data_IF_401136619102
#
_entry.id   IF_401136619102
#
_cell.length_a   1.000
_cell.length_b   1.000
_cell.length_c   1.000
_cell.angle_alpha   90.00
_cell.angle_beta   90.00
_cell.angle_gamma   90.00
#
_symmetry.space_group_name_H-M   'P 1'
#
loop_
_entity.id
_entity.type
_entity.pdbx_description
1 polymer ?
#
# COMPACT_ATOMS: atom_id res chain seq x y z
N UNK A 1 -8.20 -1.79 31.79
CA UNK A 1 -8.57 -2.09 30.68
C UNK A 1 -10.32 -1.85 30.02
N UNK A 2 -10.21 -0.83 29.60
CA UNK A 2 -11.84 -0.47 28.58
C UNK A 2 -12.75 -1.34 27.92
N UNK A 3 -13.33 -1.95 28.00
CA UNK A 3 -13.24 -2.99 27.06
C UNK A 3 -14.57 -1.90 25.96
N UNK A 4 -15.18 -1.40 26.34
CA UNK A 4 -15.79 -0.69 25.21
C UNK A 4 -15.91 0.05 23.96
N UNK A 5 -14.99 0.23 23.23
CA UNK A 5 -14.54 0.75 21.93
C UNK A 5 -14.23 -0.23 21.65
N UNK A 6 -14.22 -1.61 21.54
CA UNK A 6 -14.30 -2.77 20.49
C UNK A 6 -15.25 -3.12 20.14
N UNK A 7 -16.39 -2.83 20.76
CA UNK A 7 -17.77 -3.78 20.55
C UNK A 7 -18.22 -2.88 19.39
N UNK A 8 -17.63 -1.89 18.44
CA UNK A 8 -18.39 -1.50 17.09
C UNK A 8 -17.34 -1.56 16.36
N UNK A 9 -16.49 -2.38 16.06
CA UNK A 9 -15.70 -3.01 15.32
C UNK A 9 -16.21 -4.46 14.64
N UNK A 10 -17.36 -5.03 15.31
CA UNK A 10 -18.12 -6.32 14.97
C UNK A 10 -18.51 -6.15 13.82
N UNK A 11 -18.93 -4.80 13.34
CA UNK A 11 -19.63 -5.11 11.52
C UNK A 11 -19.19 -4.93 10.48
N UNK A 12 -17.41 -5.05 10.17
CA UNK A 12 -17.09 -5.23 9.10
C UNK A 12 -17.21 -6.20 8.55
N UNK A 13 -18.33 -5.84 7.80
CA UNK A 13 -18.94 -6.98 7.07
C UNK A 13 -18.05 -7.53 5.31
N UNK A 14 -17.22 -8.56 5.66
CA UNK A 14 -16.80 -8.27 4.34
C UNK A 14 -17.57 -9.47 3.12
N UNK A 15 -18.13 -8.67 2.64
CA UNK A 15 -18.75 -9.69 1.78
C UNK A 15 -17.98 -9.93 0.81
N UNK A 16 -17.80 -11.43 0.65
CA UNK A 16 -17.03 -12.14 -0.38
C UNK A 16 -16.90 -11.39 -1.73
N UNK A 17 -15.95 -11.69 -2.44
CA UNK A 17 -15.83 -11.17 -4.11
C UNK A 17 -17.15 -11.99 -4.50
N UNK A 18 -17.79 -11.14 -5.07
CA UNK A 18 -19.14 -11.20 -5.84
C UNK A 18 -18.04 -11.36 -7.77
N UNK A 19 -18.13 -12.25 -8.00
CA UNK A 19 -17.82 -12.06 -9.58
C UNK A 19 -18.68 -11.93 -10.38
N UNK A 20 -18.91 -10.78 -10.79
CA UNK A 20 -20.12 -10.45 -11.84
C UNK A 20 -19.34 -10.60 -12.94
N UNK A 21 -19.97 -11.63 -13.89
CA UNK A 21 -19.25 -11.58 -14.97
C UNK A 21 -20.30 -10.52 -16.04
N UNK A 22 -19.29 -9.28 -16.43
CA UNK A 22 -20.02 -7.93 -16.92
C UNK A 22 -19.50 -7.01 -18.09
N UNK A 23 -19.01 -7.34 -18.92
CA UNK A 23 -18.27 -6.23 -19.72
C UNK A 23 -16.75 -6.28 -19.52
N UNK A 24 -16.45 -6.60 -20.33
CA UNK A 24 -14.68 -6.23 -20.32
C UNK A 24 -14.51 -4.95 -20.34
N UNK A 25 -13.76 -4.22 -19.10
CA UNK A 25 -13.21 -2.91 -19.66
C UNK A 25 -12.81 -2.50 -18.06
N UNK A 26 -11.95 -1.31 -17.54
CA UNK A 26 -11.74 -0.64 -16.73
C UNK A 26 -12.42 -0.64 -15.65
N UNK A 27 -13.61 -0.94 -16.16
CA UNK A 27 -14.69 -0.86 -15.12
C UNK A 27 -15.21 -2.09 -14.15
N UNK A 28 -15.03 -2.88 -14.30
CA UNK A 28 -15.64 -4.08 -13.55
C UNK A 28 -15.26 -3.78 -12.17
N UNK A 29 -16.12 -4.27 -11.66
CA UNK A 29 -15.89 -4.61 -10.18
C UNK A 29 -15.22 -6.22 -9.70
N UNK A 30 -13.70 -5.84 -9.45
CA UNK A 30 -13.32 -7.27 -8.92
C UNK A 30 -12.90 -7.53 -7.28
N UNK A 31 -13.68 -6.38 -6.93
CA UNK A 31 -14.19 -6.46 -5.05
C UNK A 31 -14.90 -5.76 -4.49
N UNK A 32 -15.47 -5.74 -3.54
CA UNK A 32 -15.98 -4.39 -2.63
C UNK A 32 -15.31 -4.73 -1.27
N UNK A 33 -15.52 -3.83 -0.77
CA UNK A 33 -15.21 -3.23 0.94
C UNK A 33 -16.16 -2.04 1.30
N UNK A 34 -16.64 -2.12 2.39
CA UNK A 34 -17.85 -1.52 2.60
C UNK A 34 -18.87 -1.39 1.67
N UNK A 35 -18.65 0.06 1.42
CA UNK A 35 -19.80 0.72 0.18
C UNK A 35 -18.74 1.28 -1.10
N UNK A 36 -17.15 0.55 -0.84
CA UNK A 36 -16.37 0.95 -2.05
C UNK A 36 -16.42 -0.44 -2.61
N UNK A 37 -16.85 -0.20 -4.32
CA UNK A 37 -16.35 -0.86 -5.41
C UNK A 37 -15.20 -1.21 -5.94
N UNK A 38 -14.26 -1.31 -5.88
CA UNK A 38 -12.50 -1.66 -6.51
C UNK A 38 -13.34 -1.80 -7.72
N UNK A 39 -12.73 -1.57 -8.82
CA UNK A 39 -12.50 -1.72 -10.05
C UNK A 39 -10.87 -2.63 -10.39
N UNK A 40 -11.17 -3.36 -11.61
CA UNK A 40 -10.28 -3.93 -12.33
C UNK A 40 -9.71 -2.47 -12.77
N UNK A 41 -9.09 -1.97 -13.14
CA UNK A 41 -8.77 -0.54 -13.41
C UNK A 41 -8.04 0.22 -12.44
N UNK A 42 -8.77 0.21 -11.33
CA UNK A 42 -8.06 0.80 -10.00
C UNK A 42 -6.78 -0.41 -9.39
N UNK A 43 -7.29 -1.48 -9.80
CA UNK A 43 -5.76 -2.41 -8.99
C UNK A 43 -4.94 -2.55 -10.14
N UNK A 44 -5.42 -2.07 -11.83
CA UNK A 44 -4.18 -2.07 -12.94
C UNK A 44 -3.27 -0.61 -12.46
N UNK A 45 -4.02 0.12 -12.13
CA UNK A 45 -3.17 1.49 -11.63
C UNK A 45 -2.56 1.09 -10.55
N UNK A 46 -3.23 0.61 -9.12
CA UNK A 46 -2.31 0.44 -8.31
C UNK A 46 -1.09 -0.30 -8.35
N UNK A 47 -1.12 -1.21 -9.35
CA UNK A 47 0.08 -2.36 -9.59
C UNK A 47 0.99 -1.21 -10.31
N UNK A 48 0.50 -1.01 -10.90
CA UNK A 48 2.02 -0.03 -11.91
C UNK A 48 2.20 1.28 -11.23
N UNK A 49 1.65 1.52 -10.80
CA UNK A 49 2.07 3.12 -10.34
C UNK A 49 2.31 2.94 -8.73
N UNK A 50 1.32 2.59 -8.04
CA UNK A 50 1.83 2.35 -6.55
C UNK A 50 2.25 0.79 -6.13
N UNK A 51 2.64 0.08 -6.76
CA UNK A 51 3.43 -0.80 -6.59
C UNK A 51 4.99 -0.93 -7.71
N UNK A 52 4.67 -0.61 -8.86
CA UNK A 52 5.91 -0.91 -9.98
C UNK A 52 5.94 -2.24 -10.22
N UNK A 53 4.68 -3.22 -10.26
CA UNK A 53 4.57 -4.19 -10.27
C UNK A 53 3.73 -5.08 -11.40
N UNK A 54 3.85 -6.01 -12.18
CA UNK A 54 2.81 -6.85 -13.35
C UNK A 54 2.00 -7.57 -12.31
N UNK A 55 1.86 -7.83 -10.91
CA UNK A 55 1.70 -8.51 -10.25
C UNK A 55 0.55 -8.42 -9.38
N UNK A 56 -0.82 -8.47 -10.35
CA UNK A 56 -2.07 -8.44 -9.88
C UNK A 56 -2.63 -8.77 -9.33
N UNK A 57 -2.61 -9.72 -8.52
CA UNK A 57 -2.59 -10.95 -7.20
C UNK A 57 -1.86 -10.38 -6.14
N UNK A 58 -0.88 -9.95 -5.84
CA UNK A 58 0.11 -8.82 -5.04
C UNK A 58 -0.82 -7.96 -4.99
N UNK A 59 -1.01 -6.73 -5.98
CA UNK A 59 -2.12 -5.70 -6.00
C UNK A 59 -3.14 -5.88 -5.55
N UNK A 60 -3.99 -7.01 -5.37
CA UNK A 60 -5.36 -6.84 -4.85
C UNK A 60 -5.19 -7.33 -3.33
N UNK A 61 -4.15 -7.86 -2.89
CA UNK A 61 -4.00 -7.94 -1.68
C UNK A 61 -3.38 -7.05 -0.91
N UNK A 62 -2.85 -6.39 -1.51
CA UNK A 62 -2.36 -4.82 -0.89
C UNK A 62 -3.17 -3.98 -0.96
N UNK A 63 -4.32 -3.49 -2.25
CA UNK A 63 -4.82 -2.54 -2.28
C UNK A 63 -6.11 -3.09 -1.55
N UNK A 64 -6.52 -3.68 -0.92
CA UNK A 64 -7.24 -4.70 -0.33
C UNK A 64 -7.36 -4.25 1.78
N UNK A 65 -6.07 -3.95 1.62
CA UNK A 65 -5.34 -3.95 2.93
C UNK A 65 -5.52 -2.08 3.05
N UNK A 66 -5.07 -1.43 2.03
CA UNK A 66 -5.41 0.00 2.02
C UNK A 66 -6.86 0.38 2.15
N UNK A 67 -7.89 -0.33 1.61
CA UNK A 67 -9.04 0.27 1.49
C UNK A 67 -10.10 -0.48 2.99
N UNK A 68 -9.56 -1.96 3.59
CA UNK A 68 -9.70 -2.01 5.09
C UNK A 68 -9.29 -1.22 6.12
N UNK A 69 -8.21 -0.59 6.23
CA UNK A 69 -7.81 0.41 6.56
C UNK A 69 -8.65 1.86 6.81
N UNK A 70 -8.63 2.56 6.01
CA UNK A 70 -9.51 3.33 5.92
C UNK A 70 -10.87 3.28 6.57
N UNK A 71 -11.44 1.81 6.34
CA UNK A 71 -12.81 1.01 6.86
C UNK A 71 -12.63 1.28 8.54
N UNK A 72 -11.49 0.67 8.92
CA UNK A 72 -11.24 0.71 10.47
C UNK A 72 -10.92 1.87 10.61
N UNK A 73 -10.38 2.77 10.27
CA UNK A 73 -9.67 4.12 10.68
C UNK A 73 -11.41 4.64 10.97
N UNK A 74 -12.49 4.68 9.94
CA UNK A 74 -13.81 5.20 10.21
C UNK A 74 -14.84 4.51 11.16
N UNK A 75 -14.54 3.03 11.40
CA UNK A 75 -14.70 2.52 12.65
C UNK A 75 -14.19 3.02 14.11
N UNK A 76 -13.31 3.54 13.89
CA UNK A 76 -12.36 4.42 14.76
C UNK A 76 -12.78 5.86 15.52
N UNK A 77 -13.56 6.41 14.54
CA UNK A 77 -13.57 7.71 14.41
C UNK A 77 -12.67 8.54 14.02
N UNK A 78 -11.62 7.63 13.83
CA UNK A 78 -10.17 8.50 12.80
C UNK A 78 -10.42 8.76 11.97
N UNK A 79 -10.06 9.94 11.76
CA UNK A 79 -9.84 10.82 9.99
C UNK A 79 -8.83 11.90 10.29
N UNK A 80 -8.13 12.46 9.03
CA UNK A 80 -7.00 13.24 8.77
C UNK A 80 -7.20 14.58 9.53
N UNK A 81 -5.91 14.77 9.73
CA UNK A 81 -6.46 16.19 10.08
C UNK A 81 -5.82 17.27 9.20
N UNK A 82 -5.81 18.24 9.37
CA UNK A 82 -6.18 19.71 8.71
C UNK A 82 -4.96 19.55 7.42
N UNK A 83 -3.64 19.11 8.40
CA UNK A 83 -2.57 19.21 7.80
C UNK A 83 -2.16 18.16 7.14
N UNK A 84 -2.41 16.52 7.68
CA UNK A 84 -2.16 15.22 6.85
C UNK A 84 -3.31 15.42 5.52
N UNK A 85 -4.59 16.04 5.15
CA UNK A 85 -5.13 16.17 4.48
C UNK A 85 -4.36 16.78 3.41
N UNK A 86 -3.98 18.31 3.57
CA UNK A 86 -3.00 19.19 2.91
C UNK A 86 -2.06 18.44 1.90
N UNK A 87 -1.16 17.40 2.89
CA UNK A 87 -0.30 16.93 2.56
C UNK A 87 -0.71 15.42 1.40
N UNK A 88 -1.89 14.78 1.93
CA UNK A 88 -2.27 13.67 0.64
C UNK A 88 -2.51 14.44 -0.50
N UNK A 89 -3.32 15.84 -0.61
CA UNK A 89 -3.72 16.77 -1.73
C UNK A 89 -2.24 17.02 -2.99
N UNK A 90 -1.36 17.34 -2.08
CA UNK A 90 0.49 17.52 -2.39
C UNK A 90 0.81 16.40 -3.19
N UNK A 91 0.64 15.36 -2.86
CA UNK A 91 1.13 14.28 -2.82
C UNK A 91 0.40 13.76 -4.70
N UNK A 92 -0.99 13.53 -4.45
CA UNK A 92 -1.88 13.68 -5.37
C UNK A 92 -1.37 14.60 -6.98
N UNK A 93 -0.96 15.97 -6.26
CA UNK A 93 -0.69 16.54 -7.37
C UNK A 93 0.91 16.42 -7.90
N UNK A 94 1.75 16.00 -7.06
CA UNK A 94 2.94 15.91 -7.57
C UNK A 94 3.10 14.34 -8.15
N UNK A 95 2.03 13.69 -7.95
CA UNK A 95 2.14 12.54 -8.64
C UNK A 95 1.31 12.79 -10.27
N UNK A 96 0.88 14.09 -10.27
CA UNK A 96 0.11 14.43 -11.51
C UNK A 96 0.84 15.25 -12.43
N UNK A 97 1.68 16.27 -11.47
CA UNK A 97 2.85 16.81 -11.81
C UNK A 97 4.18 15.92 -12.58
N UNK A 98 4.65 14.66 -12.36
CA UNK A 98 5.13 13.64 -12.85
C UNK A 98 4.68 13.25 -14.11
N UNK A 99 3.46 13.09 -14.40
CA UNK A 99 2.60 12.38 -15.20
C UNK A 99 2.61 13.46 -16.30
N UNK A 100 3.24 14.54 -16.22
CA UNK A 100 3.51 15.29 -17.48
C UNK A 100 2.53 16.51 -17.06
N UNK A 101 1.82 16.71 -16.08
CA UNK A 101 1.07 17.85 -15.48
C UNK A 101 -0.07 17.37 -15.12
N UNK A 102 -1.02 18.52 -14.40
CA UNK A 102 -2.04 18.25 -14.33
C UNK A 102 -3.13 17.87 -15.19
N UNK A 103 -3.28 18.05 -16.49
CA UNK A 103 -4.33 17.40 -17.74
C UNK A 103 -3.74 16.38 -17.33
N UNK A 104 -2.55 15.70 -18.04
CA UNK A 104 -2.19 14.48 -18.51
C UNK A 104 -2.31 13.06 -17.19
N UNK A 105 -2.18 13.53 -15.94
CA UNK A 105 -2.26 13.09 -14.96
C UNK A 105 -4.13 12.64 -14.20
N UNK A 106 -4.76 13.98 -14.96
CA UNK A 106 -6.11 13.53 -14.68
C UNK A 106 -6.33 12.63 -16.08
N UNK A 107 -6.02 12.68 -17.31
CA UNK A 107 -6.07 11.98 -18.35
C UNK A 107 -5.60 10.36 -17.99
N UNK A 108 -4.70 10.05 -17.34
CA UNK A 108 -4.21 8.85 -16.68
C UNK A 108 -5.23 8.07 -15.58
N UNK A 109 -5.65 9.01 -14.83
CA UNK A 109 -6.19 8.65 -13.51
C UNK A 109 -7.53 7.85 -14.40
N UNK A 110 -8.47 8.65 -15.22
CA UNK A 110 -9.53 8.44 -15.69
C UNK A 110 -9.17 7.51 -17.28
N UNK A 111 -8.34 7.18 -17.46
CA UNK A 111 -7.83 6.02 -18.57
C UNK A 111 -8.02 4.66 -17.42
N UNK A 112 -7.94 4.64 -16.34
CA UNK A 112 -7.75 3.26 -15.51
C UNK A 112 -9.12 3.48 -14.46
N UNK A 113 -9.66 4.47 -14.74
CA UNK A 113 -11.09 4.59 -13.83
C UNK A 113 -10.83 5.22 -12.64
N UNK A 114 -9.86 5.64 -12.43
CA UNK A 114 -9.42 5.79 -10.84
C UNK A 114 -10.11 7.53 -10.75
N UNK A 115 -10.68 7.66 -9.75
CA UNK A 115 -10.98 9.04 -9.14
C UNK A 115 -10.35 9.62 -8.31
N UNK A 116 -10.88 11.02 -7.53
CA UNK A 116 -9.99 11.40 -6.92
C UNK A 116 -10.02 10.54 -5.02
N UNK A 117 -11.30 9.80 -4.92
CA UNK A 117 -11.54 9.20 -4.13
C UNK A 117 -10.92 7.83 -3.74
N UNK A 118 -10.59 7.07 -5.16
CA UNK A 118 -9.79 6.20 -5.26
C UNK A 118 -8.17 6.78 -4.74
N UNK A 119 -7.51 7.58 -5.50
CA UNK A 119 -6.19 8.15 -5.33
C UNK A 119 -5.92 8.38 -3.88
N UNK A 120 -7.25 9.37 -3.75
CA UNK A 120 -6.92 9.76 -1.96
C UNK A 120 -7.17 9.12 -0.79
N UNK A 121 -7.49 7.61 -1.16
CA UNK A 121 -7.68 6.64 -0.34
C UNK A 121 -6.18 5.59 -0.43
N UNK A 122 -5.74 5.28 -1.82
CA UNK A 122 -4.54 4.74 -1.57
C UNK A 122 -3.35 5.48 -1.57
N UNK A 123 -3.24 6.56 -1.29
CA UNK A 123 -2.22 7.96 -0.98
C UNK A 123 -2.18 7.85 0.82
N UNK A 124 -3.65 8.14 0.98
CA UNK A 124 -3.62 8.79 3.19
C UNK A 124 -3.65 6.94 3.47
N UNK A 125 -3.46 5.70 3.01
CA UNK A 125 -3.37 4.66 3.53
C UNK A 125 -2.30 4.57 5.01
N UNK A 126 -1.22 5.26 4.48
CA UNK A 126 -0.10 5.03 5.02
C UNK A 126 -0.28 5.41 6.65
N UNK A 127 -1.08 7.00 6.29
CA UNK A 127 -1.80 7.70 7.70
C UNK A 127 -2.22 6.99 8.61
N UNK A 128 -3.22 6.78 7.95
CA UNK A 128 -4.44 6.22 8.63
C UNK A 128 -3.92 4.50 9.22
N UNK A 129 -2.87 4.15 8.74
CA UNK A 129 -2.16 3.36 9.51
C UNK A 129 -1.43 3.21 10.91
N UNK A 130 -0.62 4.63 10.46
CA UNK A 130 -0.05 5.14 11.67
C UNK A 130 -0.61 5.34 13.03
N UNK A 131 -2.22 6.08 12.76
CA UNK A 131 -2.89 6.79 13.47
C UNK A 131 -3.88 5.79 14.06
N UNK A 132 -4.10 4.19 13.04
CA UNK A 132 -4.88 3.36 13.56
C UNK A 132 -3.96 2.29 15.03
N UNK A 133 -2.37 2.23 14.36
CA UNK A 133 -1.64 1.85 15.23
C UNK A 133 -1.53 2.27 16.67
N UNK A 134 -1.28 3.61 16.14
CA UNK A 134 -1.13 4.37 17.69
C UNK A 134 -2.46 4.68 18.69
N UNK A 135 -3.28 3.93 18.37
CA UNK A 135 -4.96 4.11 18.87
C UNK A 135 -4.80 2.57 19.25
N UNK A 136 -4.60 1.37 18.96
CA UNK A 136 -4.59 0.12 19.54
C UNK A 136 -4.04 0.08 20.83
N UNK A 137 -3.13 0.79 20.98
CA UNK A 137 -2.60 0.93 22.40
C UNK A 137 -1.76 -1.42 22.34
N UNK A 138 -1.01 -0.96 21.92
CA UNK A 138 -0.64 -2.29 21.54
C UNK A 138 0.77 -2.39 22.12
N UNK A 139 1.21 -3.51 23.31
CA UNK A 139 1.84 -3.18 24.19
C UNK A 139 3.21 -3.74 22.87
N UNK A 140 4.64 -2.99 23.72
CA UNK A 140 5.71 -2.70 23.03
C UNK A 140 5.99 -3.96 22.89
N UNK A 141 6.67 -5.29 21.71
CA UNK A 141 7.03 -6.68 22.30
C UNK A 141 8.54 -6.64 23.31
N UNK A 142 8.48 -7.47 24.41
CA UNK A 142 9.58 -7.22 25.01
C UNK A 142 10.97 -8.29 24.11
N UNK A 143 12.25 -7.52 24.48
CA UNK A 143 13.56 -7.80 23.65
C UNK A 143 13.53 -9.31 23.37
N UNK A 144 13.03 -10.14 24.33
CA UNK A 144 12.84 -11.59 24.21
C UNK A 144 12.18 -11.96 23.28
N UNK A 145 10.73 -11.63 22.98
CA UNK A 145 9.96 -11.79 21.99
C UNK A 145 10.62 -11.53 20.43
N UNK A 146 10.82 -9.95 20.39
CA UNK A 146 11.54 -9.82 19.13
C UNK A 146 12.88 -11.01 18.86
N UNK A 147 13.74 -11.16 19.71
CA UNK A 147 15.23 -11.76 19.31
C UNK A 147 14.34 -13.33 18.87
N UNK A 148 13.22 -13.84 19.95
CA UNK A 148 12.42 -15.29 19.11
C UNK A 148 12.04 -14.86 17.69
N UNK A 149 11.45 -14.28 17.60
CA UNK A 149 11.00 -13.76 16.19
C UNK A 149 11.87 -13.48 15.17
N UNK A 150 13.26 -12.66 15.52
CA UNK A 150 14.09 -12.74 14.45
C UNK A 150 14.70 -14.50 14.51
N UNK A 151 14.64 -14.93 15.49
CA UNK A 151 15.68 -16.44 15.16
C UNK A 151 14.67 -17.11 14.38
N UNK A 152 13.00 -16.89 14.20
CA UNK A 152 12.25 -18.19 13.85
C UNK A 152 12.12 -17.49 12.15
N UNK A 153 12.29 -16.13 12.20
CA UNK A 153 11.69 -16.00 10.86
C UNK A 153 13.03 -15.61 9.77
N UNK A 154 14.64 -15.26 10.26
CA UNK A 154 15.10 -14.72 9.47
C UNK A 154 16.49 -15.90 9.76
N UNK A 155 17.47 -15.94 8.65
CA UNK A 155 18.86 -16.29 9.11
C UNK A 155 19.60 -15.55 8.63
N UNK A 156 20.80 -15.36 9.45
CA UNK A 156 21.67 -14.42 9.45
C UNK A 156 23.01 -15.02 8.37
N UNK A 157 23.28 -14.29 7.54
CA UNK A 157 24.40 -14.89 6.46
C UNK A 157 25.61 -13.72 6.73
N UNK A 158 26.86 -14.07 6.52
CA UNK A 158 27.83 -13.37 6.22
C UNK A 158 28.42 -13.70 5.06
N UNK A 159 28.68 -12.65 4.02
CA UNK A 159 29.53 -13.44 2.46
C UNK A 159 30.65 -12.63 2.62
N UNK A 160 31.71 -12.80 1.60
CA UNK A 160 32.53 -11.69 1.53
C UNK A 160 32.44 -11.33 -0.20
N UNK A 161 32.54 -10.39 -0.16
CA UNK A 161 32.88 -9.74 -1.81
C UNK A 161 33.88 -9.72 -2.15
N UNK A 162 34.53 -10.05 -3.04
CA UNK A 162 35.64 -10.19 -3.81
C UNK A 162 35.49 -9.49 -5.13
N UNK A 163 35.85 -8.43 -5.32
CA UNK A 163 35.60 -7.63 -6.81
C UNK A 163 36.45 -8.17 -7.94
N UNK A 164 36.03 -8.86 -8.97
CA UNK A 164 36.60 -9.42 -10.14
C UNK A 164 36.87 -8.09 -11.05
N UNK A 165 36.65 -7.46 -10.62
CA UNK A 165 36.95 -5.79 -11.59
C UNK A 165 37.46 -4.96 -10.93
N UNK A 166 38.30 -3.95 -11.53
CA UNK A 166 38.96 -2.77 -11.18
C UNK A 166 37.59 -1.49 -11.11
N UNK A 167 37.46 -1.01 -9.82
CA UNK A 167 35.79 -0.03 -10.04
C UNK A 167 35.89 1.61 -10.58
N UNK A 168 37.14 1.25 -10.83
CA UNK A 168 37.64 2.83 -11.56
C UNK A 168 37.24 2.29 -13.26
N UNK A 169 38.04 1.10 -13.71
CA UNK A 169 38.26 1.02 -15.51
C UNK A 169 37.20 -0.03 -15.78
N UNK A 170 36.71 -0.58 -14.83
CA UNK A 170 35.70 -2.04 -15.32
C UNK A 170 36.54 -2.70 -15.76
N UNK A 171 37.90 -3.04 -16.03
CA UNK A 171 38.78 -3.90 -16.59
C UNK A 171 38.67 -5.27 -15.80
N UNK A 172 38.27 -6.37 -16.18
CA UNK A 172 38.73 -7.77 -14.95
C UNK A 172 40.11 -7.78 -14.42
N UNK A 173 40.31 -7.68 -13.22
CA UNK A 173 41.21 -7.99 -12.39
C UNK A 173 42.21 -9.39 -12.56
N UNK A 174 43.01 -9.74 -12.75
CA UNK A 174 44.23 -10.93 -12.88
C UNK A 174 44.08 -11.62 -11.60
N UNK A 175 43.98 -12.80 -11.64
CA UNK A 175 44.67 -14.03 -10.83
C UNK A 175 45.42 -13.60 -9.46
N UNK A 176 46.75 -12.62 -9.63
CA UNK A 176 47.44 -12.12 -8.52
C UNK A 176 47.34 -11.02 -7.88
N UNK A 177 46.00 -9.95 -8.41
CA UNK A 177 45.11 -9.05 -7.72
C UNK A 177 44.02 -9.03 -6.96
N UNK A 178 43.86 -10.46 -6.67
CA UNK A 178 42.64 -11.04 -6.08
C UNK A 178 42.94 -11.27 -4.45
#
# INVERSE_FOLDING_TARGET
MNFGRFGKIASVSLIGAMLLAGCSGNGQTVMKIGDTNITEGAVNFFANYGMGTEDVDAAVDNLKKEYLLKEVAKAMDITLTDDEAKQVKSTISNFKAQQGGKKAGDKLLKKYGVDDDIIETIISASTYSQQVMDQLDVAEPTDDEVKQYFVDNYLRAKHILISTKDMTTGADLDEGNL
#
